data_IF_590781734470
#
_entry.id   IF_590781734470
#
_cell.length_a   1.000
_cell.length_b   1.000
_cell.length_c   1.000
_cell.angle_alpha   90.00
_cell.angle_beta   90.00
_cell.angle_gamma   90.00
#
_symmetry.space_group_name_H-M   'P 1'
#
loop_
_entity.id
_entity.type
_entity.pdbx_description
1 polymer ?
#
# COMPACT_ATOMS: atom_id res chain seq x y z
N UNK A 1 7.92 10.84 16.26
CA UNK A 1 6.28 10.17 15.65
C UNK A 1 6.04 9.17 15.41
N UNK A 2 5.57 8.33 15.40
CA UNK A 2 5.56 6.71 15.42
C UNK A 2 4.06 6.87 14.11
N UNK A 3 4.55 5.39 13.34
CA UNK A 3 3.67 5.60 12.09
C UNK A 3 2.39 5.10 12.67
N UNK A 4 1.80 4.89 14.15
CA UNK A 4 0.52 4.81 14.51
C UNK A 4 -0.27 6.49 13.99
N UNK A 5 0.38 7.04 14.53
CA UNK A 5 -0.07 8.51 14.09
C UNK A 5 -0.38 8.55 13.00
N UNK A 6 0.29 8.03 11.89
CA UNK A 6 -0.15 8.44 10.76
C UNK A 6 -1.23 7.21 9.69
N UNK A 7 -1.41 6.47 10.34
CA UNK A 7 -2.27 5.20 9.97
C UNK A 7 -3.72 5.87 10.78
N UNK A 8 -4.39 6.83 10.10
CA UNK A 8 -5.55 7.28 10.46
C UNK A 8 -6.70 7.02 9.72
N UNK A 9 -6.80 6.10 8.61
CA UNK A 9 -7.51 5.64 7.07
C UNK A 9 -7.14 4.18 7.47
N UNK A 10 -8.11 3.72 7.39
CA UNK A 10 -8.31 1.99 6.93
C UNK A 10 -7.85 2.11 5.53
N UNK A 11 -6.79 0.84 5.15
CA UNK A 11 -6.58 0.61 3.56
C UNK A 11 -7.22 0.21 2.79
N UNK A 12 -7.42 0.92 1.63
CA UNK A 12 -8.42 0.37 0.73
C UNK A 12 -8.14 -1.29 0.39
N UNK A 13 -9.20 -2.05 0.33
CA UNK A 13 -8.51 -3.76 0.74
C UNK A 13 -9.60 -4.42 -1.03
N UNK A 14 -8.44 -5.16 -1.64
CA UNK A 14 -9.38 -5.91 -2.79
C UNK A 14 -9.08 -7.29 -2.59
N UNK A 15 -9.88 -8.45 -2.96
CA UNK A 15 -9.85 -9.78 -3.20
C UNK A 15 -8.54 -9.82 -4.56
N UNK A 16 -7.76 -11.09 -4.33
CA UNK A 16 -6.90 -11.57 -5.24
C UNK A 16 -7.93 -11.26 -6.81
N UNK A 17 -8.78 -12.21 -6.33
CA UNK A 17 -9.82 -12.16 -7.58
C UNK A 17 -10.70 -10.91 -8.66
N UNK A 18 -10.40 -9.76 -7.77
CA UNK A 18 -10.59 -8.85 -8.48
C UNK A 18 -9.95 -8.44 -9.73
N UNK A 19 -10.75 -7.61 -10.65
CA UNK A 19 -10.22 -7.50 -11.82
C UNK A 19 -9.10 -5.77 -11.85
N UNK A 20 -8.24 -6.10 -12.58
CA UNK A 20 -7.47 -5.02 -12.75
C UNK A 20 -8.55 -3.40 -12.82
N UNK A 21 -9.27 -3.59 -13.49
CA UNK A 21 -10.36 -2.51 -14.08
C UNK A 21 -10.72 -2.04 -12.66
N UNK A 22 -11.31 -2.97 -11.75
CA UNK A 22 -11.60 -2.89 -10.76
C UNK A 22 -10.88 -1.99 -9.93
N UNK A 23 -9.65 -2.44 -9.88
CA UNK A 23 -8.63 -1.91 -8.44
C UNK A 23 -8.44 -0.49 -9.27
N UNK A 24 -8.32 -0.53 -10.49
CA UNK A 24 -8.12 1.18 -11.02
C UNK A 24 -9.23 1.92 -10.41
N UNK A 25 -10.56 1.62 -10.34
CA UNK A 25 -11.71 1.99 -10.34
C UNK A 25 -11.64 2.23 -8.62
N UNK A 26 -11.26 1.59 -7.46
CA UNK A 26 -11.65 1.23 -5.95
C UNK A 26 -10.27 2.62 -5.81
N UNK A 27 -9.09 2.68 -6.56
CA UNK A 27 -7.99 3.80 -6.49
C UNK A 27 -8.38 5.13 -6.68
N UNK A 28 -9.44 5.41 -7.76
CA UNK A 28 -9.82 6.55 -7.90
C UNK A 28 -10.95 7.23 -7.16
N UNK A 29 -11.85 6.15 -6.86
CA UNK A 29 -13.30 6.72 -6.34
C UNK A 29 -12.43 7.08 -5.00
N UNK A 30 -11.55 6.62 -4.16
CA UNK A 30 -11.03 6.83 -3.04
C UNK A 30 -9.77 8.07 -2.79
N UNK A 31 -9.02 7.95 -4.06
CA UNK A 31 -8.03 8.79 -4.10
C UNK A 31 -6.89 8.30 -3.66
N UNK A 32 -6.79 6.92 -3.51
CA UNK A 32 -5.23 6.35 -3.03
C UNK A 32 -4.37 5.30 -4.37
N UNK A 33 -3.20 5.68 -4.53
CA UNK A 33 -2.61 5.03 -5.29
C UNK A 33 -1.78 3.61 -4.91
N UNK A 34 -2.30 2.65 -3.83
CA UNK A 34 -2.14 1.44 -3.38
C UNK A 34 -3.58 0.77 -2.97
N UNK A 35 -3.70 -0.36 -3.21
CA UNK A 35 -4.52 -0.83 -2.24
C UNK A 35 -4.49 -2.54 -1.94
N UNK A 36 -4.42 -3.07 -0.56
CA UNK A 36 -4.28 -4.11 -0.07
C UNK A 36 -4.70 -5.11 -0.99
N UNK A 37 -3.79 -6.36 -1.20
CA UNK A 37 -4.63 -7.81 -1.72
C UNK A 37 -4.92 -8.69 -0.14
N UNK A 38 -5.86 -8.42 0.13
CA UNK A 38 -6.26 -9.80 1.11
C UNK A 38 -6.92 -10.64 0.85
N UNK A 39 -6.57 -12.32 1.62
CA UNK A 39 -7.66 -13.25 1.36
C UNK A 39 -7.77 -13.89 2.68
N UNK A 40 -8.46 -15.17 2.65
CA UNK A 40 -8.89 -15.52 3.98
C UNK A 40 -7.69 -15.64 4.69
N UNK A 41 -6.49 -15.77 4.60
CA UNK A 41 -5.45 -15.46 5.55
C UNK A 41 -4.44 -14.40 5.76
N UNK A 42 -5.41 -13.52 5.40
CA UNK A 42 -4.52 -12.35 5.47
C UNK A 42 -4.14 -11.38 4.25
N UNK A 43 -3.26 -10.43 5.10
CA UNK A 43 -2.63 -9.67 3.62
C UNK A 43 -1.74 -10.67 2.87
N UNK A 44 -1.97 -10.66 1.00
CA UNK A 44 -0.91 -11.54 0.44
C UNK A 44 -0.28 -10.77 -0.53
N UNK A 45 -0.29 -9.23 -0.71
CA UNK A 45 -0.06 -8.79 -1.45
C UNK A 45 -0.66 -6.82 -1.40
N UNK A 46 -0.02 -6.34 -2.18
CA UNK A 46 -0.14 -5.07 -2.18
C UNK A 46 -0.24 -4.58 -4.03
N UNK A 47 -1.08 -3.93 -4.36
CA UNK A 47 -1.15 -3.72 -5.81
C UNK A 47 -1.28 -1.93 -5.80
N UNK A 48 0.02 -1.34 -7.00
CA UNK A 48 -0.11 0.20 -6.92
C UNK A 48 -0.77 0.70 -8.02
N UNK A 49 -0.32 2.03 -8.55
CA UNK A 49 -0.42 2.43 -9.62
C UNK A 49 0.62 2.17 -10.28
N UNK A 50 1.93 1.93 -9.79
CA UNK A 50 3.02 1.53 -10.91
C UNK A 50 2.45 0.29 -11.30
N UNK A 51 1.89 -0.57 -10.08
CA UNK A 51 1.56 -2.14 -10.71
C UNK A 51 0.83 -2.49 -11.95
N UNK A 52 -0.23 -1.46 -12.05
CA UNK A 52 -1.28 -1.18 -13.20
C UNK A 52 -0.58 -0.61 -14.12
N UNK A 53 0.68 0.20 -14.04
CA UNK A 53 1.19 1.00 -15.27
C UNK A 53 2.07 -0.68 -15.81
N UNK A 54 2.88 -1.07 -15.24
CA UNK A 54 3.70 -2.14 -15.62
C UNK A 54 3.10 -3.24 -16.37
N UNK A 55 1.42 -3.80 -15.53
CA UNK A 55 1.18 -4.71 -16.05
C UNK A 55 0.35 -4.31 -17.98
N UNK A 56 0.18 -3.07 -18.12
CA UNK A 56 -0.14 -2.68 -19.25
C UNK A 56 0.97 -2.86 -20.11
N UNK A 57 2.10 -2.21 -19.63
CA UNK A 57 2.75 -2.14 -20.69
C UNK A 57 3.33 -3.57 -21.08
N UNK A 58 3.11 -4.96 -19.99
CA UNK A 58 3.63 -5.94 -20.33
C UNK A 58 2.58 -6.60 -21.32
N UNK A 59 1.59 -5.87 -21.86
CA UNK A 59 0.09 -7.01 -22.17
C UNK A 59 -0.86 -7.22 -21.63
N UNK A 60 -0.94 -6.98 -20.34
CA UNK A 60 -2.07 -7.30 -19.47
C UNK A 60 -3.50 -6.75 -20.25
N UNK A 61 -4.10 -7.38 -20.29
CA UNK A 61 -5.53 -6.93 -20.64
C UNK A 61 -6.52 -6.85 -19.52
N UNK A 62 -7.82 -6.31 -19.75
CA UNK A 62 -9.23 -5.99 -18.53
C UNK A 62 -9.48 -7.51 -18.25
N UNK A 63 -8.97 -8.56 -18.53
CA UNK A 63 -9.29 -9.66 -17.67
C UNK A 63 -8.66 -10.33 -16.33
N UNK A 64 -7.26 -9.69 -16.75
CA UNK A 64 -6.19 -9.69 -15.64
C UNK A 64 -6.52 -9.68 -14.37
N UNK A 65 -6.21 -9.98 -12.99
CA UNK A 65 -6.73 -9.68 -11.89
C UNK A 65 -5.74 -9.08 -10.68
N UNK A 66 -6.09 -9.19 -9.84
CA UNK A 66 -4.96 -8.34 -8.53
C UNK A 66 -3.86 -9.32 -8.39
N UNK A 67 -4.22 -10.42 -8.19
CA UNK A 67 -3.39 -11.24 -7.76
C UNK A 67 -2.07 -11.11 -8.91
N UNK A 68 -2.54 -11.00 -10.06
CA UNK A 68 -1.67 -10.85 -11.45
C UNK A 68 -0.67 -9.98 -11.20
N UNK A 69 -0.74 -8.75 -10.66
CA UNK A 69 -0.39 -7.56 -11.02
C UNK A 69 0.45 -7.29 -9.44
N UNK A 70 -0.13 -7.83 -8.70
CA UNK A 70 0.14 -7.47 -7.02
C UNK A 70 1.91 -7.53 -6.76
N UNK A 71 2.48 -6.91 -5.92
CA UNK A 71 3.55 -7.15 -5.43
C UNK A 71 3.72 -8.48 -4.47
N UNK A 72 3.53 -9.73 -4.43
CA UNK A 72 3.06 -10.70 -3.32
C UNK A 72 3.93 -10.50 -2.30
N UNK A 73 3.30 -11.05 -0.88
CA UNK A 73 4.18 -10.87 -0.14
C UNK A 73 5.21 -9.50 0.31
N UNK A 74 4.56 -8.68 0.44
CA UNK A 74 4.84 -6.95 0.70
C UNK A 74 5.59 -7.22 2.03
N UNK A 75 6.44 -6.50 2.16
CA UNK A 75 7.49 -5.81 3.65
C UNK A 75 6.77 -5.02 3.94
N UNK A 76 6.25 -5.58 5.28
CA UNK A 76 5.43 -4.80 6.08
C UNK A 76 6.35 -3.99 7.59
N UNK A 77 5.87 -3.47 8.04
CA UNK A 77 6.03 -2.50 9.46
C UNK A 77 5.57 -2.60 10.29
N UNK A 78 5.76 -2.77 11.81
CA UNK A 78 4.79 -2.73 13.05
C UNK A 78 4.24 -0.92 12.97
N UNK A 79 3.19 -0.74 13.83
CA UNK A 79 3.26 0.67 14.03
C UNK A 79 4.05 1.98 14.75
N UNK A 80 4.88 0.66 15.75
CA UNK A 80 5.45 1.63 16.28
C UNK A 80 6.56 2.21 15.98
N UNK A 81 7.25 1.65 14.86
CA UNK A 81 8.20 2.66 14.22
C UNK A 81 7.99 3.77 14.30
N UNK A 82 9.17 4.26 14.32
CA UNK A 82 9.68 6.10 14.30
C UNK A 82 9.14 6.28 12.92
N UNK A 83 8.60 7.71 12.64
CA UNK A 83 8.25 8.18 11.10
C UNK A 83 9.97 8.28 10.57
N UNK A 84 10.82 8.75 10.98
CA UNK A 84 11.92 8.52 11.01
C UNK A 84 12.76 7.33 10.12
N UNK A 85 12.88 6.10 10.97
CA UNK A 85 13.02 4.53 10.34
C UNK A 85 12.25 4.43 9.46
N UNK A 86 10.87 4.88 9.04
CA UNK A 86 10.30 4.40 7.59
C UNK A 86 10.78 5.44 6.96
N UNK A 87 11.21 6.73 6.92
CA UNK A 87 11.66 7.47 5.94
C UNK A 87 12.56 7.04 5.03
N UNK A 88 13.77 6.36 6.20
CA UNK A 88 15.00 6.16 5.72
C UNK A 88 14.50 4.95 5.04
N UNK A 89 14.27 3.98 5.24
CA UNK A 89 13.52 2.28 4.68
C UNK A 89 13.14 2.98 3.72
N UNK A 90 12.28 3.66 3.25
CA UNK A 90 11.55 3.89 2.00
C UNK A 90 12.63 5.02 1.19
N UNK A 91 13.70 5.31 1.50
CA UNK A 91 14.54 5.95 0.73
C UNK A 91 15.99 4.62 0.34
N UNK A 92 15.78 3.69 1.06
CA UNK A 92 16.64 2.52 0.86
C UNK A 92 15.81 1.95 -0.66
N UNK A 93 15.07 1.41 -0.31
CA UNK A 93 14.01 0.44 -1.19
C UNK A 93 13.46 0.80 -1.85
N UNK A 94 13.21 1.98 -2.19
CA UNK A 94 12.38 2.89 -3.23
C UNK A 94 10.79 2.77 -3.55
N UNK A 95 10.51 1.78 -2.19
CA UNK A 95 9.00 1.85 -1.91
C UNK A 95 8.80 3.34 -1.41
N UNK A 96 7.12 3.30 -2.01
CA UNK A 96 6.39 4.42 -1.73
C UNK A 96 5.27 4.26 -0.85
N UNK A 97 5.10 2.99 -0.43
CA UNK A 97 3.62 2.28 0.65
C UNK A 97 4.38 1.47 0.65
N UNK A 98 3.75 1.34 2.38
CA UNK A 98 4.48 0.27 3.80
C UNK A 98 3.11 0.09 4.15
N UNK A 99 2.73 -0.88 3.96
CA UNK A 99 1.54 -2.14 4.93
C UNK A 99 2.10 -1.93 6.06
N UNK A 100 0.73 -1.55 7.35
CA UNK A 100 1.66 -1.50 8.66
C UNK A 100 0.43 -2.31 9.34
N UNK A 101 1.31 -3.48 10.23
CA UNK A 101 0.32 -4.75 10.36
C UNK A 101 0.80 -4.73 11.97
N UNK A 102 -0.16 -4.85 13.17
CA UNK A 102 0.12 -5.46 14.14
C UNK A 102 -0.94 -6.99 14.73
N UNK A 103 -0.27 -7.34 15.12
CA UNK A 103 -0.92 -9.00 15.68
C UNK A 103 -1.35 -9.30 14.34
N UNK A 104 -0.70 -9.08 13.16
CA UNK A 104 -1.22 -10.25 11.98
C UNK A 104 -2.74 -9.19 11.51
N UNK A 105 -2.83 -8.06 11.94
CA UNK A 105 -3.76 -7.61 11.35
C UNK A 105 -3.15 -6.53 10.50
N UNK A 106 -3.79 -6.18 9.17
CA UNK A 106 -3.78 -4.85 8.58
C UNK A 106 -4.23 -3.54 9.13
N UNK A 107 -3.57 -2.96 9.86
CA UNK A 107 -3.88 -1.37 10.15
C UNK A 107 -4.25 -0.28 8.80
N UNK A 108 -3.38 -0.60 7.80
CA UNK A 108 -3.37 0.26 7.07
C UNK A 108 -2.23 0.60 6.17
N UNK A 109 -2.24 1.37 5.05
CA UNK A 109 -0.95 1.61 4.13
C UNK A 109 -0.56 3.14 4.53
N UNK A 110 0.86 3.22 4.18
CA UNK A 110 1.40 4.20 4.95
C UNK A 110 2.08 4.98 3.54
N UNK A 111 1.65 6.29 3.04
CA UNK A 111 2.40 6.96 1.76
C UNK A 111 3.22 7.48 2.00
N UNK A 112 4.32 7.43 0.85
CA UNK A 112 5.79 8.36 1.15
C UNK A 112 5.03 10.01 1.34
N UNK A 113 4.25 10.52 1.36
CA UNK A 113 3.70 11.86 1.55
C UNK A 113 3.34 11.91 2.59
N UNK A 114 2.65 11.05 3.02
CA UNK A 114 2.21 11.11 5.07
C UNK A 114 3.71 10.87 5.56
N UNK A 115 4.94 10.29 5.15
CA UNK A 115 5.76 10.26 6.17
C UNK A 115 6.38 11.83 5.29
N UNK A 116 6.54 12.22 4.51
CA UNK A 116 7.23 13.57 4.21
C UNK A 116 6.29 14.67 5.36
N UNK A 117 5.14 14.65 5.20
CA UNK A 117 4.76 15.87 5.51
C UNK A 117 4.82 15.64 7.01
N UNK A 118 5.03 14.32 7.94
CA UNK A 118 5.09 14.20 9.15
C UNK A 118 6.36 14.99 9.09
N UNK A 119 7.52 14.59 8.69
CA UNK A 119 8.77 15.28 8.81
C UNK A 119 8.56 16.36 8.54
N UNK A 120 8.14 17.21 7.74
CA UNK A 120 8.34 18.69 8.08
C UNK A 120 7.19 19.48 8.80
N UNK A 121 6.48 19.41 8.92
CA UNK A 121 5.28 19.64 10.04
C UNK A 121 6.05 20.13 11.25
N UNK A 122 6.12 21.08 11.87
CA UNK A 122 6.99 21.62 13.15
C UNK A 122 5.77 21.04 14.26
N UNK A 123 4.54 20.99 14.07
CA UNK A 123 3.51 20.06 15.12
C UNK A 123 3.48 18.96 14.88
N UNK A 124 4.29 18.06 14.18
CA UNK A 124 3.84 16.40 13.80
C UNK A 124 4.20 15.84 15.01
#
# INVERSE_FOLDING_TARGET
MRLRSLVGNRAEIVGPETSVVDVAKVMLEHNVAAVAVVDRTGLIGICTDRDLARGLATGCDDSALASDLMTASPDVVGPDIEVSDAAAWMLETGYRHLPVVEDGELLGIVDIRDVLWALVSPDA
#
